data_IF_527038000685
#
_entry.id   IF_527038000685
#
_cell.length_a   1.000
_cell.length_b   1.000
_cell.length_c   1.000
_cell.angle_alpha   90.00
_cell.angle_beta   90.00
_cell.angle_gamma   90.00
#
_symmetry.space_group_name_H-M   'P 1'
#
loop_
_entity.id
_entity.type
_entity.pdbx_description
1 polymer ?
#
# COMPACT_ATOMS: atom_id res chain seq x y z
N UNK A 1 25.80 -17.52 9.63
CA UNK A 1 24.01 -18.06 9.46
C UNK A 1 23.79 -16.96 8.65
N UNK A 2 23.04 -17.40 7.44
CA UNK A 2 22.40 -15.94 6.89
C UNK A 2 21.62 -15.19 7.84
N UNK A 3 21.38 -14.13 7.37
CA UNK A 3 20.56 -12.89 7.98
C UNK A 3 19.01 -13.79 7.28
N UNK A 4 18.30 -14.61 8.06
CA UNK A 4 16.72 -14.06 7.72
C UNK A 4 16.42 -12.94 7.29
N UNK A 5 16.12 -12.71 5.87
CA UNK A 5 15.40 -11.40 5.49
C UNK A 5 13.78 -11.75 6.01
N UNK A 6 14.14 -11.11 7.58
CA UNK A 6 12.50 -11.16 8.00
C UNK A 6 11.64 -10.33 7.78
N UNK A 7 11.29 -9.59 6.41
CA UNK A 7 10.07 -8.80 6.10
C UNK A 7 9.52 -9.97 5.44
N UNK A 8 8.06 -10.04 5.58
CA UNK A 8 7.59 -11.13 4.87
C UNK A 8 7.67 -10.95 3.09
N UNK A 9 7.41 -12.19 2.58
CA UNK A 9 7.21 -12.43 1.06
C UNK A 9 5.93 -11.63 0.27
N UNK A 10 6.08 -11.66 -0.67
CA UNK A 10 4.63 -11.26 -1.04
C UNK A 10 2.98 -12.32 -0.81
N UNK A 11 3.66 -13.34 -0.75
CA UNK A 11 2.38 -14.59 0.04
C UNK A 11 2.04 -14.29 1.33
N UNK A 12 2.61 -13.95 2.17
CA UNK A 12 2.29 -13.79 3.60
C UNK A 12 2.18 -12.33 3.79
N UNK A 13 2.33 -10.99 2.79
CA UNK A 13 1.73 -10.01 2.97
C UNK A 13 0.30 -9.58 3.24
N UNK A 14 -0.40 -10.51 2.29
CA UNK A 14 -1.68 -10.51 2.83
C UNK A 14 -2.10 -11.28 3.97
N UNK A 15 -1.77 -11.68 4.77
CA UNK A 15 -1.76 -12.13 6.46
C UNK A 15 -1.41 -11.06 7.28
N UNK A 16 -0.40 -10.13 6.53
CA UNK A 16 0.30 -8.75 7.39
C UNK A 16 -1.01 -8.19 7.47
N UNK A 17 -2.08 -7.98 6.68
CA UNK A 17 -2.70 -7.34 5.94
C UNK A 17 -3.64 -7.08 6.84
N UNK A 18 -4.60 -8.27 6.29
CA UNK A 18 -5.41 -9.04 7.60
C UNK A 18 -5.31 -8.61 8.98
N UNK A 19 -4.27 -8.98 9.41
CA UNK A 19 -4.25 -8.86 11.10
C UNK A 19 -3.68 -7.45 11.37
N UNK A 20 -3.19 -6.37 10.65
CA UNK A 20 -3.26 -5.12 10.58
C UNK A 20 -4.61 -4.64 10.34
N UNK A 21 -5.42 -5.54 9.78
CA UNK A 21 -7.25 -4.89 9.83
C UNK A 21 -7.72 -4.95 11.36
N UNK A 22 -7.62 -6.10 11.54
CA UNK A 22 -7.96 -6.88 12.66
C UNK A 22 -7.84 -6.21 13.90
N UNK A 23 -6.33 -5.53 14.36
CA UNK A 23 -6.14 -4.77 15.14
C UNK A 23 -6.59 -3.15 15.03
N UNK A 24 -6.73 -3.04 14.03
CA UNK A 24 -7.23 -1.60 14.22
C UNK A 24 -8.60 -1.37 13.74
N UNK A 25 -9.36 -2.47 13.30
CA UNK A 25 -10.73 -2.58 13.73
C UNK A 25 -11.27 -2.99 14.97
N UNK A 26 -10.45 -3.42 15.72
CA UNK A 26 -10.55 -3.69 17.45
C UNK A 26 -10.32 -2.72 18.33
N UNK A 27 -9.54 -1.67 17.61
CA UNK A 27 -8.68 -0.26 18.23
C UNK A 27 -10.10 0.21 18.51
N UNK A 28 -10.33 0.62 16.65
CA UNK A 28 -11.53 1.89 16.64
C UNK A 28 -11.95 1.83 15.47
N UNK A 29 -13.03 0.16 15.42
CA UNK A 29 -13.58 -0.01 14.38
C UNK A 29 -14.16 0.80 13.75
N UNK A 30 -12.62 0.86 12.92
CA UNK A 30 -12.52 1.64 11.48
C UNK A 30 -13.31 0.18 10.47
N UNK A 31 -13.99 0.92 9.24
CA UNK A 31 -14.73 0.62 8.28
C UNK A 31 -13.48 0.18 7.23
N UNK A 32 -12.80 -0.73 7.40
CA UNK A 32 -11.28 -1.07 6.76
C UNK A 32 -11.72 -2.31 5.62
N UNK A 33 -12.85 -2.07 4.87
CA UNK A 33 -13.77 -3.30 4.04
C UNK A 33 -12.94 -3.31 2.56
N UNK A 34 -11.15 -2.84 2.89
CA UNK A 34 -10.42 -3.31 1.55
C UNK A 34 -11.22 -2.32 0.49
N UNK A 35 -12.32 -1.60 0.57
CA UNK A 35 -12.42 -0.41 -0.35
C UNK A 35 -11.78 0.49 -0.60
N UNK A 36 -12.19 1.67 -1.81
CA UNK A 36 -11.40 2.44 -2.13
C UNK A 36 -11.85 4.05 -0.95
N UNK A 37 -12.99 4.08 -0.40
CA UNK A 37 -13.18 4.74 0.76
C UNK A 37 -11.85 4.52 1.84
N UNK A 38 -11.52 3.14 2.39
CA UNK A 38 -10.67 2.30 3.31
C UNK A 38 -9.00 3.68 2.55
N UNK A 39 -9.02 3.90 1.73
CA UNK A 39 -7.55 4.43 1.37
C UNK A 39 -7.94 5.93 1.95
N UNK A 40 -8.78 6.50 1.87
CA UNK A 40 -8.99 7.50 2.99
C UNK A 40 -8.88 7.96 4.44
N UNK A 41 -9.65 6.36 5.04
CA UNK A 41 -8.88 6.35 6.51
C UNK A 41 -7.69 5.91 6.61
N UNK A 42 -6.78 5.38 5.69
CA UNK A 42 -5.60 4.91 5.75
C UNK A 42 -4.66 6.23 5.82
N UNK A 43 -5.12 7.60 4.79
CA UNK A 43 -4.41 8.53 4.70
C UNK A 43 -4.93 9.26 6.13
N UNK A 44 -5.80 9.57 6.71
CA UNK A 44 -6.08 9.78 7.94
C UNK A 44 -5.54 9.25 8.97
N UNK A 45 -5.13 7.97 9.36
CA UNK A 45 -3.99 6.83 9.86
C UNK A 45 -2.79 7.41 10.07
N UNK A 46 -2.42 7.69 8.64
CA UNK A 46 -0.71 8.32 8.59
C UNK A 46 -0.34 9.67 9.10
N UNK A 47 -1.40 10.78 8.70
CA UNK A 47 -1.89 11.71 8.94
C UNK A 47 -1.60 12.45 10.92
N UNK A 48 -2.29 11.36 11.39
CA UNK A 48 -2.83 10.70 12.68
C UNK A 48 -1.63 10.69 13.52
N UNK A 49 -0.90 9.53 12.76
CA UNK A 49 0.43 9.29 13.43
C UNK A 49 1.48 10.12 13.47
N UNK A 50 2.04 11.41 12.24
CA UNK A 50 2.69 12.36 11.91
C UNK A 50 2.10 13.66 13.01
N UNK A 51 0.92 13.56 13.20
CA UNK A 51 0.56 14.70 14.30
C UNK A 51 0.20 14.13 15.49
N UNK A 52 0.42 13.08 15.71
CA UNK A 52 0.94 12.54 17.25
C UNK A 52 1.98 12.67 17.64
N UNK A 53 3.16 13.11 16.79
CA UNK A 53 4.53 13.31 16.86
C UNK A 53 5.07 11.72 17.22
N UNK A 54 4.28 10.84 16.40
CA UNK A 54 5.58 8.92 16.92
C UNK A 54 6.49 9.51 16.15
N UNK A 55 7.87 8.90 16.35
CA UNK A 55 9.02 8.54 15.65
C UNK A 55 8.86 7.90 14.51
N UNK A 56 9.33 7.82 13.47
CA UNK A 56 9.13 6.61 12.18
C UNK A 56 9.48 5.23 12.76
N UNK A 57 10.39 4.98 13.77
CA UNK A 57 10.84 3.92 14.44
C UNK A 57 9.70 3.19 15.16
N UNK A 58 8.75 4.18 15.75
CA UNK A 58 7.50 3.45 16.12
C UNK A 58 6.56 3.47 15.63
N UNK A 59 6.22 4.48 14.54
CA UNK A 59 5.45 4.49 13.41
C UNK A 59 5.62 3.24 11.62
N UNK A 60 7.14 2.90 12.74
CA UNK A 60 7.22 1.43 11.25
C UNK A 60 6.03 0.36 11.05
N UNK A 61 5.89 -0.08 12.08
CA UNK A 61 5.18 -1.41 12.20
C UNK A 61 3.47 -0.82 11.66
N UNK A 62 2.86 0.12 11.93
CA UNK A 62 1.80 0.66 11.91
C UNK A 62 1.99 1.28 10.05
N UNK A 63 2.95 1.92 9.66
CA UNK A 63 3.50 2.28 8.38
C UNK A 63 3.05 0.94 7.61
N UNK A 64 3.99 -0.10 7.96
CA UNK A 64 4.29 -1.45 7.77
C UNK A 64 2.57 -2.29 7.21
N UNK A 65 1.49 -2.27 8.62
CA UNK A 65 0.56 -2.69 8.16
C UNK A 65 -0.16 -2.03 6.84
N UNK A 66 -0.24 -0.54 7.35
CA UNK A 66 -1.00 0.27 6.50
C UNK A 66 -0.58 0.18 4.73
N UNK A 67 0.68 -0.12 4.12
CA UNK A 67 1.38 -0.56 3.27
C UNK A 67 0.51 -2.03 2.87
N UNK A 68 1.06 -2.69 3.49
CA UNK A 68 -0.04 -4.23 3.55
C UNK A 68 -1.42 -4.42 3.10
N UNK A 69 -2.00 -3.36 3.90
CA UNK A 69 -3.55 -3.11 3.61
C UNK A 69 -3.28 -2.42 1.67
N UNK A 70 -3.23 -1.33 1.75
CA UNK A 70 -2.91 -0.72 0.25
C UNK A 70 -3.06 -1.53 -0.74
N UNK A 71 -1.43 -2.35 -0.10
CA UNK A 71 -1.35 -3.31 -1.28
C UNK A 71 -1.92 -4.14 -1.46
N UNK A 72 -3.37 -4.90 -0.68
CA UNK A 72 -4.02 -5.84 -0.86
C UNK A 72 -5.52 -5.27 -1.52
N UNK A 73 -5.67 -3.69 -1.12
CA UNK A 73 -6.38 -3.06 -1.43
C UNK A 73 -6.46 -3.29 -3.29
N UNK A 74 -5.34 -2.73 -3.30
CA UNK A 74 -4.82 -2.74 -5.37
C UNK A 74 -4.67 -4.15 -5.97
N UNK A 75 -4.38 -5.11 -4.79
CA UNK A 75 -4.44 -6.68 -5.60
C UNK A 75 -6.38 -7.57 -5.99
N UNK A 76 -6.83 -6.71 -5.32
CA UNK A 76 -8.48 -7.16 -5.02
C UNK A 76 -9.21 -5.91 -6.31
N UNK A 77 -8.44 -4.84 -6.01
CA UNK A 77 -9.56 -3.90 -6.68
C UNK A 77 -8.93 -3.79 -7.84
N UNK A 78 -7.65 -3.31 -8.35
CA UNK A 78 -7.07 -3.38 -9.56
C UNK A 78 -6.63 -4.32 -10.17
N UNK A 79 -6.52 -5.71 -9.58
CA UNK A 79 -6.42 -6.94 -10.50
C UNK A 79 -4.57 -6.98 -9.97
N UNK A 80 -4.13 -6.40 -9.14
CA UNK A 80 -2.76 -6.39 -8.92
C UNK A 80 -2.28 -7.52 -8.21
N UNK A 81 -1.17 -8.31 -8.42
CA UNK A 81 -0.75 -9.02 -7.85
C UNK A 81 0.26 -9.07 -6.83
N UNK A 82 0.73 -9.41 -5.77
CA UNK A 82 2.27 -9.02 -4.85
C UNK A 82 3.00 -10.18 -5.51
N UNK A 83 4.46 -9.22 -6.16
CA UNK A 83 5.47 -9.43 -6.30
C UNK A 83 6.83 -9.30 -5.47
N UNK A 84 7.59 -10.39 -5.15
CA UNK A 84 8.93 -10.29 -4.34
C UNK A 84 9.76 -9.10 -6.20
N UNK A 85 10.30 -8.05 -5.30
CA UNK A 85 11.37 -7.38 -5.45
C UNK A 85 12.51 -7.72 -6.36
N UNK A 86 13.27 -7.90 -7.66
CA UNK A 86 14.48 -8.53 -7.88
C UNK A 86 15.69 -7.59 -7.74
N UNK A 87 16.75 -8.36 -7.07
CA UNK A 87 17.79 -7.92 -6.20
C UNK A 87 17.87 -5.82 -7.05
N UNK A 88 17.89 -5.76 -8.37
CA UNK A 88 17.74 -4.51 -8.57
C UNK A 88 16.41 -3.27 -8.47
N UNK A 89 15.51 -3.73 -8.35
CA UNK A 89 14.46 -3.43 -7.83
C UNK A 89 13.95 -2.93 -6.31
N UNK A 90 14.80 -3.80 -5.91
CA UNK A 90 15.23 -3.99 -4.23
C UNK A 90 16.38 -2.48 -3.47
N UNK A 91 17.39 -2.90 -4.87
CA UNK A 91 18.30 -1.49 -4.35
C UNK A 91 17.68 -0.21 -5.19
N UNK A 92 16.72 -0.29 -5.91
CA UNK A 92 16.60 0.91 -6.84
C UNK A 92 14.49 1.57 -5.64
N UNK A 93 13.98 0.52 -5.02
CA UNK A 93 13.00 0.90 -4.12
C UNK A 93 13.06 0.66 -2.97
N UNK A 94 14.12 0.14 -2.35
CA UNK A 94 14.53 0.03 -0.82
C UNK A 94 13.85 -1.22 0.52
N UNK A 95 12.88 -1.33 -0.76
CA UNK A 95 12.19 -2.47 0.04
C UNK A 95 12.23 -4.19 -1.03
N UNK A 96 11.52 -5.09 0.17
CA UNK A 96 12.11 -6.97 -0.57
C UNK A 96 10.76 -7.02 -2.03
N UNK A 97 9.70 -5.93 -1.48
CA UNK A 97 8.04 -6.23 -2.01
C UNK A 97 7.21 -5.49 -2.45
N UNK A 98 6.83 -6.05 -3.64
CA UNK A 98 5.37 -5.01 -4.06
C UNK A 98 4.20 -5.13 -4.87
N UNK A 99 3.19 -4.38 -5.94
CA UNK A 99 2.78 -4.78 -6.60
C UNK A 99 2.51 -4.70 -7.85
N UNK A 100 2.46 -5.72 -8.76
CA UNK A 100 2.76 -5.51 -9.81
C UNK A 100 1.48 -5.78 -10.26
N UNK A 101 0.68 -4.12 -11.23
CA UNK A 101 -0.41 -4.19 -11.61
C UNK A 101 -0.32 -4.97 -13.13
N UNK A 102 -1.97 -5.17 -13.99
CA UNK A 102 -2.02 -5.87 -14.96
C UNK A 102 -1.74 -5.11 -16.18
N UNK A 103 -1.44 -3.72 -15.90
CA UNK A 103 -0.76 -3.22 -16.91
C UNK A 103 0.56 -3.61 -16.68
N UNK A 104 1.15 -3.98 -15.75
CA UNK A 104 2.76 -4.40 -15.98
C UNK A 104 3.40 -3.63 -15.14
N UNK A 105 3.04 -2.43 -14.74
CA UNK A 105 3.83 -0.99 -14.06
C UNK A 105 3.66 -1.96 -12.36
N UNK A 106 4.72 -1.79 -11.81
CA UNK A 106 5.06 -2.37 -10.64
C UNK A 106 5.22 -1.16 -9.41
N UNK A 107 4.28 -1.67 -8.44
CA UNK A 107 4.41 -0.44 -7.41
C UNK A 107 4.96 -0.77 -6.04
N UNK A 108 5.36 -0.05 -5.02
CA UNK A 108 5.78 -0.25 -3.68
C UNK A 108 4.75 0.52 -2.77
N UNK A 109 3.59 -0.08 -2.32
CA UNK A 109 2.94 0.52 -1.64
C UNK A 109 3.38 0.64 -0.03
N UNK A 110 4.13 -0.10 0.16
CA UNK A 110 5.33 -0.28 2.08
C UNK A 110 5.86 1.67 1.30
N UNK A 111 6.71 1.59 0.23
CA UNK A 111 7.52 2.62 0.44
C UNK A 111 6.42 3.86 -0.02
N UNK A 112 5.40 3.94 -0.66
CA UNK A 112 4.64 5.26 -0.53
C UNK A 112 4.36 5.45 0.68
N UNK A 113 3.60 4.07 1.44
CA UNK A 113 3.08 5.03 2.92
C UNK A 113 4.24 5.56 3.85
N UNK A 114 5.19 4.93 3.32
CA UNK A 114 6.54 5.48 4.67
C UNK A 114 6.90 6.81 3.59
N UNK A 115 7.32 6.83 2.53
CA UNK A 115 7.60 8.13 1.81
C UNK A 115 6.01 9.53 1.81
N UNK A 116 5.06 8.92 2.24
CA UNK A 116 3.66 9.84 2.30
C UNK A 116 4.12 10.05 4.06
N UNK A 117 4.33 9.52 5.16
CA UNK A 117 4.40 10.11 6.33
C UNK A 117 5.98 11.04 6.35
N UNK A 118 6.61 10.36 5.69
CA UNK A 118 7.72 11.45 5.86
C UNK A 118 7.59 13.30 4.74
N UNK A 119 7.42 13.00 3.80
CA UNK A 119 7.01 14.31 3.18
C UNK A 119 5.76 14.73 3.27
N UNK A 120 4.39 14.21 4.12
CA UNK A 120 3.51 14.88 4.39
C UNK A 120 2.46 15.14 3.57
N UNK A 121 2.99 15.17 1.95
CA UNK A 121 2.07 16.41 1.34
C UNK A 121 0.96 15.55 0.74
N UNK A 122 0.01 16.68 0.11
CA UNK A 122 -1.47 15.55 -0.35
C UNK A 122 -1.24 15.70 -1.94
N UNK A 123 0.12 15.59 -2.31
CA UNK A 123 0.11 15.02 -3.67
C UNK A 123 0.67 13.81 -3.26
N UNK A 124 0.91 13.17 -2.18
CA UNK A 124 1.42 11.25 -1.90
C UNK A 124 -0.05 11.16 -1.76
N UNK A 125 -1.03 11.32 -1.44
CA UNK A 125 -2.00 10.83 -0.71
C UNK A 125 -2.51 9.49 -1.72
N UNK A 126 -2.64 8.34 -0.90
CA UNK A 126 -3.15 6.84 -1.37
C UNK A 126 -4.38 7.40 -2.45
N UNK A 127 -5.23 7.97 -1.63
CA UNK A 127 -6.13 8.30 -2.35
C UNK A 127 -6.71 9.01 -4.45
N UNK A 128 -5.78 9.97 -4.08
CA UNK A 128 -5.32 10.75 -5.35
C UNK A 128 -4.39 9.90 -6.18
N UNK A 129 -3.38 9.02 -5.71
CA UNK A 129 -2.84 8.37 -6.03
C UNK A 129 -3.74 7.21 -6.56
N UNK A 130 -5.18 6.55 -6.23
CA UNK A 130 -6.19 5.30 -6.53
C UNK A 130 -6.56 6.27 -7.84
N UNK A 131 -7.15 7.39 -7.70
CA UNK A 131 -7.91 8.03 -8.60
C UNK A 131 -7.22 8.09 -9.99
N UNK A 132 -6.14 8.59 -9.76
CA UNK A 132 -5.02 8.77 -10.95
C UNK A 132 -4.84 7.48 -11.99
N UNK A 133 -4.68 6.34 -10.86
CA UNK A 133 -4.65 5.09 -11.72
C UNK A 133 -6.09 4.84 -12.20
N UNK A 134 -7.25 4.63 -11.86
CA UNK A 134 -8.59 4.44 -12.40
C UNK A 134 -9.12 5.44 -13.02
N UNK A 135 -8.63 6.66 -13.33
CA UNK A 135 -9.19 7.88 -13.90
C UNK A 135 -8.14 7.52 -15.58
N UNK A 136 -7.01 6.72 -15.77
CA UNK A 136 -6.46 6.71 -16.50
C UNK A 136 -7.07 5.00 -16.99
N UNK A 137 -7.25 4.28 -16.47
CA UNK A 137 -7.76 2.97 -16.70
C UNK A 137 -9.25 2.60 -17.52
N UNK A 138 -10.11 4.07 -17.00
CA UNK A 138 -11.23 4.00 -17.85
C UNK A 138 -11.40 4.29 -19.26
N UNK A 139 -10.09 5.06 -19.52
CA UNK A 139 -9.74 5.48 -21.01
C UNK A 139 -9.10 4.14 -21.99
N UNK A 140 -8.66 3.63 -21.36
CA UNK A 140 -7.77 2.34 -21.78
C UNK A 140 -9.14 1.13 -22.45
N UNK A 141 -10.29 1.23 -21.07
CA UNK A 141 -11.27 -0.34 -20.87
C UNK A 141 -11.97 0.24 -22.02
N UNK A 142 -12.13 1.82 -22.58
CA UNK A 142 -13.62 2.01 -23.39
C UNK A 142 -13.36 2.33 -24.54
N UNK A 143 -11.31 2.05 -25.67
CA UNK A 143 -10.68 1.50 -26.18
C UNK A 143 -10.83 0.80 -27.02
N UNK A 144 -10.85 -0.29 -25.51
CA UNK A 144 -11.26 -2.23 -26.28
C UNK A 144 -12.23 -2.39 -26.27
N UNK A 145 -13.48 -2.03 -26.25
CA UNK A 145 -14.85 -2.49 -26.13
C UNK A 145 -15.33 -1.60 -27.51
N UNK A 146 -14.77 -1.01 -28.51
CA UNK A 146 -15.13 -0.45 -29.87
C UNK A 146 -14.46 -1.24 -30.97
N UNK A 147 -13.50 -1.95 -30.69
CA UNK A 147 -12.70 -3.03 -31.88
C UNK A 147 -13.47 -4.11 -32.21
#
# INVERSE_FOLDING_TARGET
>A
MGGVDTRPRAGEMRACAADFVARATARTRLPLDYSERSLRVVDFLVDGLRKGGADQERARDALFGLGAYVGEVLVRRAGAVWVDFDADQRAYFGQPTGVRMPDGRVWNPLGKVLNRFEAGGPEDSLQTFWLKLHGRARREQADRRTG
#
